data_IF_639042939868
#
_entry.id   IF_639042939868
#
_cell.length_a   1.000
_cell.length_b   1.000
_cell.length_c   1.000
_cell.angle_alpha   90.00
_cell.angle_beta   90.00
_cell.angle_gamma   90.00
#
_symmetry.space_group_name_H-M   'P 1'
#
loop_
_entity.id
_entity.type
_entity.pdbx_description
1 polymer ?
#
# COMPACT_ATOMS: atom_id res chain seq x y z
N UNK A 1 -48.47 -62.40 -5.64
CA UNK A 1 -49.37 -62.02 -6.51
C UNK A 1 -49.89 -60.85 -5.90
N UNK A 2 -49.77 -59.36 -6.19
CA UNK A 2 -50.69 -58.41 -6.00
C UNK A 2 -51.45 -58.03 -4.34
N UNK A 3 -51.67 -56.73 -3.95
CA UNK A 3 -51.06 -55.39 -4.75
C UNK A 3 -51.73 -54.70 -3.55
N UNK A 4 -50.71 -52.92 -2.91
CA UNK A 4 -51.61 -51.75 -2.73
C UNK A 4 -52.40 -52.14 -1.48
N UNK A 5 -51.56 -51.37 -0.64
CA UNK A 5 -52.01 -49.99 0.38
C UNK A 5 -53.66 -49.31 0.20
N UNK A 6 -54.30 -48.37 1.01
CA UNK A 6 -53.69 -47.59 1.94
C UNK A 6 -54.40 -47.48 3.12
N UNK A 7 -53.40 -46.46 4.40
CA UNK A 7 -54.80 -45.81 4.87
C UNK A 7 -53.90 -44.58 5.55
N UNK A 8 -53.97 -43.40 5.44
CA UNK A 8 -52.98 -42.12 5.90
C UNK A 8 -54.42 -40.97 6.52
N UNK A 9 -54.40 -40.98 7.61
CA UNK A 9 -55.19 -39.33 8.43
C UNK A 9 -54.68 -39.52 9.95
N UNK A 10 -54.35 -38.62 10.49
CA UNK A 10 -54.61 -37.06 10.47
C UNK A 10 -53.64 -36.79 11.22
N UNK A 11 -53.65 -35.11 10.81
CA UNK A 11 -53.10 -33.72 12.29
C UNK A 11 -51.75 -34.08 12.61
N UNK A 12 -51.43 -32.55 12.90
CA UNK A 12 -51.40 -31.59 12.97
C UNK A 12 -50.13 -30.70 12.92
N UNK A 13 -50.65 -29.25 12.49
CA UNK A 13 -49.69 -28.19 12.52
C UNK A 13 -49.07 -27.83 13.66
N UNK A 14 -47.75 -27.31 13.76
CA UNK A 14 -47.14 -25.97 14.64
C UNK A 14 -45.82 -25.66 13.58
N UNK A 15 -46.55 -24.35 13.67
CA UNK A 15 -45.80 -22.80 13.33
C UNK A 15 -44.63 -22.70 14.14
N UNK A 16 -42.96 -23.05 13.97
CA UNK A 16 -42.83 -22.09 14.54
C UNK A 16 -41.47 -21.65 13.91
N UNK A 17 -41.86 -20.27 13.79
CA UNK A 17 -41.00 -19.22 12.90
C UNK A 17 -39.76 -18.86 13.51
N UNK A 18 -38.59 -19.85 13.58
CA UNK A 18 -37.17 -18.97 13.90
C UNK A 18 -36.37 -19.84 13.05
N UNK A 19 -36.12 -18.68 12.07
CA UNK A 19 -35.30 -18.69 10.73
C UNK A 19 -34.02 -17.91 11.35
N UNK A 20 -33.19 -18.05 12.00
CA UNK A 20 -32.01 -17.27 12.10
C UNK A 20 -31.68 -16.59 11.09
N UNK A 21 -31.29 -14.91 11.41
CA UNK A 21 -30.47 -13.96 10.77
C UNK A 21 -29.47 -14.36 10.16
N UNK A 22 -28.69 -14.15 9.13
CA UNK A 22 -27.44 -14.64 8.70
C UNK A 22 -26.67 -13.84 8.85
N UNK A 23 -25.34 -14.28 9.76
CA UNK A 23 -24.20 -13.93 10.56
C UNK A 23 -23.61 -12.72 9.45
N UNK A 24 -24.13 -11.95 8.19
CA UNK A 24 -23.71 -11.21 7.11
C UNK A 24 -23.19 -9.64 7.50
N UNK A 25 -23.67 -9.21 8.82
CA UNK A 25 -23.11 -7.54 9.06
C UNK A 25 -21.88 -7.66 9.70
N UNK A 26 -21.27 -8.46 10.19
CA UNK A 26 -20.14 -8.09 10.28
C UNK A 26 -18.66 -7.92 9.50
N UNK A 27 -18.87 -8.65 8.35
CA UNK A 27 -18.16 -8.42 7.27
C UNK A 27 -18.47 -7.25 6.75
N UNK A 28 -19.65 -6.82 6.34
CA UNK A 28 -20.06 -6.09 5.64
C UNK A 28 -19.69 -4.95 6.44
N UNK A 29 -20.01 -4.79 7.90
CA UNK A 29 -19.59 -3.76 8.83
C UNK A 29 -17.92 -3.57 8.88
N UNK A 30 -16.93 -4.90 8.59
CA UNK A 30 -15.34 -4.88 8.83
C UNK A 30 -14.97 -4.16 7.34
N UNK A 31 -15.55 -4.60 6.23
CA UNK A 31 -14.86 -3.57 4.44
C UNK A 31 -15.39 -2.21 4.46
N UNK A 32 -16.80 -1.75 5.58
CA UNK A 32 -17.20 -0.23 5.29
C UNK A 32 -16.04 0.26 6.90
N UNK A 33 -15.61 -0.56 7.65
CA UNK A 33 -14.52 0.17 8.61
C UNK A 33 -13.57 0.30 8.12
N UNK A 34 -12.66 -0.40 6.97
CA UNK A 34 -11.88 -0.19 6.05
C UNK A 34 -11.76 1.18 5.38
N UNK A 35 -12.78 0.99 4.93
CA UNK A 35 -12.74 2.38 4.01
C UNK A 35 -13.90 3.55 4.79
N UNK A 36 -13.84 3.42 6.03
CA UNK A 36 -14.18 5.06 6.74
C UNK A 36 -12.97 5.84 6.72
N UNK A 37 -13.19 7.10 6.19
CA UNK A 37 -11.86 8.19 6.32
C UNK A 37 -12.28 9.25 7.32
N UNK A 38 -11.13 8.59 8.21
CA UNK A 38 -10.83 9.89 9.46
C UNK A 38 -10.26 11.24 8.93
N UNK A 39 -10.79 11.79 8.26
CA UNK A 39 -10.62 13.19 8.16
C UNK A 39 -9.24 14.00 7.90
N UNK A 40 -9.11 13.72 6.66
CA UNK A 40 -8.12 14.83 6.15
C UNK A 40 -8.16 16.37 5.99
N UNK A 41 -8.12 16.72 7.16
CA UNK A 41 -8.07 18.07 7.16
C UNK A 41 -6.88 18.68 6.15
N UNK A 42 -7.54 19.07 5.04
CA UNK A 42 -6.75 19.51 3.52
C UNK A 42 -7.67 21.46 4.01
N UNK A 43 -7.01 22.08 4.47
CA UNK A 43 -7.23 23.54 4.55
C UNK A 43 -6.08 24.21 3.95
N UNK A 44 -5.83 24.60 2.74
CA UNK A 44 -5.07 25.05 2.08
C UNK A 44 -5.14 25.75 0.47
N UNK A 45 -5.46 26.67 0.45
CA UNK A 45 -6.43 27.96 -0.52
C UNK A 45 -5.57 27.30 -2.12
N UNK A 46 -6.67 27.05 -3.17
CA UNK A 46 -6.23 27.03 -4.38
C UNK A 46 -5.78 28.28 -5.27
N UNK A 47 -5.14 29.33 -4.97
CA UNK A 47 -4.68 30.69 -5.65
C UNK A 47 -3.49 31.12 -5.34
N UNK A 48 -3.17 31.21 -7.25
CA UNK A 48 -1.93 31.93 -7.34
C UNK A 48 -0.68 31.11 -7.01
N UNK A 49 0.32 31.12 -8.24
CA UNK A 49 0.78 32.14 -9.18
C UNK A 49 0.86 31.97 -10.91
N UNK A 50 0.10 32.78 -11.57
CA UNK A 50 0.56 33.06 -12.65
C UNK A 50 1.91 33.57 -13.19
N UNK A 51 2.50 33.62 -14.16
CA UNK A 51 3.80 34.23 -14.65
C UNK A 51 3.44 34.17 -16.28
N UNK A 52 2.98 35.10 -16.90
CA UNK A 52 2.90 35.55 -17.97
C UNK A 52 4.45 35.90 -18.59
N UNK A 53 4.71 35.90 -19.77
CA UNK A 53 5.45 36.84 -20.56
C UNK A 53 5.62 36.59 -22.06
N UNK A 54 4.84 37.16 -22.48
CA UNK A 54 4.53 37.15 -24.04
C UNK A 54 5.20 37.93 -24.27
N UNK A 55 4.96 38.11 -26.27
CA UNK A 55 5.36 39.01 -26.80
C UNK A 55 7.25 39.39 -27.25
N UNK A 56 7.47 38.78 -28.36
CA UNK A 56 7.63 39.34 -29.91
C UNK A 56 7.73 39.08 -30.62
N UNK A 57 7.32 38.02 -31.91
CA UNK A 57 7.77 37.56 -32.84
C UNK A 57 7.25 39.06 -33.72
N UNK A 58 8.04 39.86 -34.41
CA UNK A 58 7.75 40.77 -35.29
C UNK A 58 9.22 40.97 -36.53
N UNK A 59 8.80 40.88 -37.73
CA UNK A 59 8.97 40.55 -38.76
C UNK A 59 10.17 41.37 -39.40
N UNK A 60 11.42 41.23 -40.27
CA UNK A 60 11.87 42.00 -40.80
C UNK A 60 12.03 43.27 -41.60
N UNK A 61 13.10 43.92 -41.04
CA UNK A 61 13.52 45.11 -42.15
C UNK A 61 15.25 45.54 -41.86
N UNK A 62 16.09 45.15 -43.30
CA UNK A 62 17.38 45.52 -43.49
C UNK A 62 17.99 46.50 -43.21
N UNK A 63 19.38 46.44 -41.67
CA UNK A 63 20.49 47.20 -41.63
C UNK A 63 21.52 46.78 -41.34
N UNK A 64 22.36 47.71 -42.63
CA UNK A 64 23.67 47.01 -41.74
C UNK A 64 24.67 47.20 -40.69
N UNK A 65 24.91 46.52 -39.63
CA UNK A 65 25.72 47.01 -38.74
C UNK A 65 26.22 46.03 -38.14
N UNK A 66 27.98 45.98 -38.05
CA UNK A 66 28.85 45.43 -37.49
C UNK A 66 28.81 44.33 -36.48
N UNK A 67 29.86 43.16 -36.84
CA UNK A 67 29.55 41.92 -35.84
C UNK A 67 29.88 42.17 -34.70
N UNK A 68 29.29 41.79 -33.12
CA UNK A 68 29.29 42.04 -32.03
C UNK A 68 30.70 40.85 -31.71
N UNK A 69 31.71 41.42 -30.73
CA UNK A 69 32.73 40.23 -30.78
C UNK A 69 32.22 39.42 -29.89
N UNK A 70 32.43 38.09 -30.58
CA UNK A 70 31.93 36.53 -30.32
C UNK A 70 33.23 36.29 -29.12
N UNK A 71 32.87 36.91 -27.93
CA UNK A 71 33.93 35.82 -26.96
C UNK A 71 33.83 34.66 -26.36
N UNK A 72 34.92 34.41 -27.67
CA UNK A 72 35.46 32.78 -27.79
C UNK A 72 35.99 32.63 -26.23
N UNK A 73 35.36 32.50 -25.15
CA UNK A 73 36.22 31.78 -23.97
C UNK A 73 37.05 30.30 -24.41
N UNK A 74 38.38 30.65 -24.56
CA UNK A 74 39.01 29.90 -24.50
C UNK A 74 39.17 29.12 -23.48
N UNK A 75 39.09 28.01 -23.14
CA UNK A 75 39.48 27.17 -21.47
C UNK A 75 40.76 26.85 -22.03
N UNK A 76 41.74 26.88 -20.69
CA UNK A 76 43.01 25.95 -21.36
C UNK A 76 42.66 24.55 -20.72
N UNK A 77 43.73 23.66 -21.35
CA UNK A 77 43.36 22.55 -20.89
C UNK A 77 43.37 22.03 -19.52
N UNK A 78 44.07 22.88 -19.01
CA UNK A 78 44.09 22.47 -17.13
C UNK A 78 42.66 23.03 -16.51
N UNK A 79 42.19 24.25 -17.26
CA UNK A 79 41.08 24.73 -17.22
C UNK A 79 39.68 23.48 -17.14
N UNK A 80 39.98 23.34 -18.31
CA UNK A 80 38.88 21.95 -18.55
C UNK A 80 39.12 20.66 -17.34
N UNK A 81 40.24 20.46 -17.23
CA UNK A 81 40.36 19.66 -16.50
C UNK A 81 40.20 19.72 -15.10
N UNK A 82 40.55 20.55 -14.49
CA UNK A 82 39.95 20.98 -13.79
C UNK A 82 38.38 21.03 -13.42
N UNK A 83 37.39 21.54 -14.19
CA UNK A 83 36.48 21.79 -14.30
C UNK A 83 35.56 20.28 -14.85
N UNK A 84 36.28 19.40 -15.51
CA UNK A 84 36.27 17.91 -14.92
C UNK A 84 36.06 17.10 -14.23
N UNK A 85 37.00 17.38 -13.34
CA UNK A 85 37.22 16.98 -11.91
C UNK A 85 36.06 17.43 -10.98
N UNK A 86 35.74 18.56 -11.13
CA UNK A 86 34.55 19.01 -10.48
C UNK A 86 33.29 18.96 -10.64
N UNK A 87 33.02 18.76 -11.91
CA UNK A 87 32.16 18.00 -12.49
C UNK A 87 31.65 16.27 -12.05
N UNK A 88 33.19 15.93 -12.26
CA UNK A 88 33.41 14.71 -11.73
C UNK A 88 33.12 14.42 -10.11
N UNK A 89 32.85 15.01 -9.33
CA UNK A 89 33.51 15.14 -7.88
C UNK A 89 31.79 15.27 -7.10
N UNK A 90 30.95 15.68 -7.84
CA UNK A 90 29.37 15.77 -7.03
C UNK A 90 28.47 14.07 -7.49
N UNK A 91 29.37 12.72 -7.47
CA UNK A 91 28.52 11.87 -7.00
C UNK A 91 28.05 12.20 -5.55
N UNK A 92 26.52 13.30 -5.49
CA UNK A 92 26.22 12.82 -4.20
C UNK A 92 26.13 11.32 -3.88
N UNK A 93 26.97 11.29 -2.56
CA UNK A 93 26.89 9.85 -1.79
C UNK A 93 25.28 9.62 -2.02
N UNK A 94 24.76 8.21 -2.27
CA UNK A 94 23.56 7.90 -2.34
C UNK A 94 22.69 8.16 -1.27
N UNK A 95 22.08 8.40 -0.84
CA UNK A 95 21.28 8.29 0.39
C UNK A 95 21.32 6.78 1.08
N UNK A 96 21.53 7.36 2.25
CA UNK A 96 21.54 5.77 2.99
C UNK A 96 20.18 5.48 3.58
N UNK A 97 19.54 4.23 3.20
CA UNK A 97 18.14 4.18 3.53
C UNK A 97 18.15 3.12 4.47
N UNK A 98 17.11 2.79 5.32
CA UNK A 98 16.42 3.14 6.38
C UNK A 98 16.03 0.82 6.13
N UNK A 99 16.42 0.51 7.23
CA UNK A 99 15.91 -1.17 6.72
C UNK A 99 14.34 -0.86 7.07
N UNK A 100 13.81 -1.66 6.63
CA UNK A 100 12.31 -1.48 6.69
C UNK A 100 11.74 -2.35 8.15
N UNK A 101 10.67 -2.68 9.05
CA UNK A 101 10.29 -3.43 10.02
C UNK A 101 10.23 -4.88 9.44
N UNK A 102 9.40 -5.11 8.61
CA UNK A 102 9.35 -6.64 7.53
C UNK A 102 10.02 -6.06 6.19
N UNK A 103 10.97 -7.01 5.84
CA UNK A 103 11.70 -6.67 4.77
C UNK A 103 13.09 -6.62 5.09
N UNK A 104 13.80 -5.70 3.71
CA UNK A 104 15.59 -5.91 3.93
C UNK A 104 15.70 -4.84 3.14
N UNK A 105 16.84 -4.92 2.72
CA UNK A 105 17.96 -4.22 2.31
C UNK A 105 18.93 -5.23 1.32
N UNK A 106 18.61 -4.91 -0.02
CA UNK A 106 19.60 -5.28 -1.25
C UNK A 106 20.79 -4.06 -1.83
N UNK A 107 21.22 -4.81 -2.95
CA UNK A 107 22.30 -3.44 -3.57
C UNK A 107 21.23 -2.66 -3.76
N UNK A 108 20.10 -2.72 -4.88
CA UNK A 108 18.97 -2.17 -5.10
C UNK A 108 18.67 -0.63 -4.49
N UNK A 109 18.26 -0.95 -3.12
CA UNK A 109 17.06 -0.48 -2.42
C UNK A 109 16.59 -1.08 -0.94
N UNK A 110 15.37 -0.52 -0.21
CA UNK A 110 14.96 -1.28 0.39
C UNK A 110 13.94 -1.47 0.00
N UNK A 111 13.08 -2.88 0.51
CA UNK A 111 11.70 -3.61 0.55
C UNK A 111 11.25 -4.24 1.20
N UNK A 112 9.82 -4.02 1.33
CA UNK A 112 8.58 -4.78 2.54
C UNK A 112 8.08 -5.75 1.95
N UNK A 113 7.66 -6.41 3.38
CA UNK A 113 6.97 -8.12 3.14
C UNK A 113 8.15 -8.69 3.63
N UNK A 114 7.61 -10.45 3.73
CA UNK A 114 8.47 -11.40 3.90
C UNK A 114 9.16 -12.43 2.72
N UNK A 115 9.18 -11.21 1.71
CA UNK A 115 9.88 -12.14 0.45
C UNK A 115 9.80 -13.28 0.36
N UNK A 116 10.07 -13.92 -0.76
CA UNK A 116 10.18 -14.98 -1.34
C UNK A 116 10.46 -16.50 -0.20
N UNK A 117 9.15 -16.91 -0.31
CA UNK A 117 9.09 -18.10 0.50
C UNK A 117 9.00 -17.78 2.33
N UNK A 118 8.60 -16.26 2.07
CA UNK A 118 8.43 -15.67 3.80
C UNK A 118 9.60 -15.61 4.50
N UNK A 119 11.20 -16.02 3.84
CA UNK A 119 12.53 -16.18 4.43
C UNK A 119 13.26 -14.84 4.90
N UNK A 120 12.28 -13.65 4.07
CA UNK A 120 13.23 -12.79 4.75
C UNK A 120 14.16 -12.05 3.61
N UNK A 121 14.83 -12.88 2.66
CA UNK A 121 16.20 -12.71 2.72
C UNK A 121 16.08 -11.93 1.14
N UNK A 122 15.17 -12.17 0.17
CA UNK A 122 14.48 -11.46 -1.16
C UNK A 122 13.91 -11.04 -1.66
N UNK A 123 12.53 -10.04 -2.06
CA UNK A 123 12.02 -9.49 -2.25
C UNK A 123 11.18 -10.32 -3.06
N UNK A 124 9.38 -10.41 -2.77
CA UNK A 124 8.89 -11.05 -4.03
C UNK A 124 8.43 -10.96 -5.27
N UNK A 125 8.80 -10.16 -5.86
CA UNK A 125 8.80 -9.20 -6.54
C UNK A 125 9.06 -7.60 -6.35
N UNK A 126 9.51 -7.28 -7.93
CA UNK A 126 9.96 -5.97 -7.90
C UNK A 126 9.03 -5.13 -7.50
N UNK A 127 8.06 -5.21 -7.14
CA UNK A 127 6.84 -4.85 -6.63
C UNK A 127 7.23 -4.23 -5.03
N UNK A 128 7.44 -4.85 -4.61
CA UNK A 128 8.15 -4.52 -2.94
C UNK A 128 9.18 -3.63 -2.53
N UNK A 129 9.66 -2.82 -3.92
CA UNK A 129 10.47 -1.90 -3.33
C UNK A 129 9.93 -0.95 -2.89
N UNK A 130 10.66 0.16 -1.59
CA UNK A 130 9.65 0.90 -1.48
C UNK A 130 10.93 2.40 -1.92
N UNK A 131 12.04 2.17 -1.63
CA UNK A 131 13.16 2.68 -1.76
C UNK A 131 14.99 2.78 -3.13
N UNK A 132 15.13 3.66 -3.76
CA UNK A 132 16.10 2.69 -3.87
C UNK A 132 17.30 3.44 -4.08
N UNK A 133 18.63 3.07 -3.72
CA UNK A 133 19.80 3.31 -4.13
C UNK A 133 20.10 4.72 -4.50
N UNK A 134 19.55 5.60 -5.07
CA UNK A 134 19.59 6.60 -6.05
C UNK A 134 19.34 8.11 -6.03
N UNK A 135 19.67 9.05 -6.92
CA UNK A 135 19.04 10.44 -6.44
C UNK A 135 17.54 10.03 -6.26
N UNK A 136 16.79 11.62 -6.03
CA UNK A 136 15.75 11.38 -5.72
C UNK A 136 14.98 11.35 -6.77
N UNK A 137 15.13 12.13 -7.80
CA UNK A 137 14.44 11.81 -9.37
C UNK A 137 14.34 10.55 -9.31
N UNK A 138 15.43 10.46 -9.91
CA UNK A 138 15.24 8.53 -10.59
C UNK A 138 14.73 8.03 -9.09
N UNK A 139 14.55 8.21 -8.29
CA UNK A 139 13.93 7.30 -7.12
C UNK A 139 12.38 7.46 -7.11
N UNK A 140 11.96 8.71 -7.19
CA UNK A 140 10.79 8.84 -7.43
C UNK A 140 10.44 8.13 -9.05
N UNK A 141 10.36 8.24 -9.97
CA UNK A 141 10.99 7.68 -11.61
C UNK A 141 10.31 6.13 -11.31
N UNK A 142 11.20 5.44 -10.50
CA UNK A 142 10.77 4.12 -10.04
C UNK A 142 9.82 3.97 -8.95
N UNK A 143 9.64 4.67 -8.02
CA UNK A 143 8.48 4.31 -7.37
C UNK A 143 7.16 4.11 -7.66
N UNK A 144 6.83 5.26 -8.77
CA UNK A 144 5.87 5.68 -9.52
C UNK A 144 5.28 4.61 -10.12
N UNK A 145 5.56 3.81 -11.11
CA UNK A 145 5.13 2.30 -11.73
C UNK A 145 4.44 1.23 -10.31
N UNK A 146 5.21 1.19 -9.17
CA UNK A 146 4.93 0.52 -8.04
C UNK A 146 4.11 0.74 -6.81
N UNK A 147 4.08 2.50 -7.02
CA UNK A 147 2.85 2.85 -5.94
C UNK A 147 1.30 2.49 -7.30
N UNK A 148 1.43 2.99 -8.50
CA UNK A 148 0.00 2.51 -9.30
C UNK A 148 -0.37 0.57 -9.08
N UNK A 149 0.76 0.12 -9.29
CA UNK A 149 0.68 -1.20 -8.62
C UNK A 149 -0.25 -1.73 -7.33
N UNK A 150 0.73 -0.78 -6.43
CA UNK A 150 0.56 -1.07 -5.20
C UNK A 150 -1.55 -1.16 -5.23
N UNK A 151 -1.54 0.32 -5.50
CA UNK A 151 -2.75 0.56 -5.41
C UNK A 151 -4.12 -0.13 -6.25
N UNK A 152 -3.70 -0.89 -7.16
CA UNK A 152 -5.01 -1.21 -8.03
C UNK A 152 -5.99 -2.54 -7.97
N UNK A 153 -4.73 -3.02 -6.20
CA UNK A 153 -5.99 -3.77 -5.78
C UNK A 153 -6.54 -5.32 -6.75
N UNK A 154 -7.38 -5.63 -6.67
CA UNK A 154 -8.42 -6.72 -7.72
C UNK A 154 -8.67 -6.02 -8.90
N UNK A 155 -8.51 -4.98 -8.93
CA UNK A 155 -9.18 -4.68 -10.36
C UNK A 155 -8.89 -4.99 -11.08
N UNK A 156 -8.06 -5.71 -11.60
CA UNK A 156 -7.86 -6.64 -12.72
C UNK A 156 -8.56 -8.00 -12.78
N UNK A 157 -9.10 -8.46 -12.09
CA UNK A 157 -9.99 -9.04 -11.30
C UNK A 157 -11.64 -9.06 -11.20
N UNK A 158 -12.33 -8.80 -12.13
CA UNK A 158 -13.97 -8.57 -11.62
C UNK A 158 -14.74 -9.65 -10.85
N UNK A 159 -14.02 -10.74 -11.29
CA UNK A 159 -14.71 -11.60 -11.10
C UNK A 159 -14.37 -12.27 -9.61
N UNK A 160 -13.40 -11.25 -8.84
CA UNK A 160 -12.78 -11.28 -7.56
C UNK A 160 -13.28 -10.44 -6.84
N UNK A 161 -13.97 -9.24 -7.61
CA UNK A 161 -14.20 -7.81 -6.63
C UNK A 161 -15.22 -8.29 -5.16
N UNK A 162 -14.76 -7.20 -4.33
CA UNK A 162 -15.73 -7.61 -2.97
C UNK A 162 -17.14 -7.08 -3.47
N UNK A 163 -18.20 -7.55 -3.17
CA UNK A 163 -19.62 -6.90 -4.10
C UNK A 163 -20.93 -7.06 -3.08
N UNK A 164 -21.62 -6.25 -3.10
CA UNK A 164 -22.94 -6.34 -2.07
C UNK A 164 -23.69 -7.69 -2.15
N UNK A 165 -24.75 -8.24 -1.36
CA UNK A 165 -25.27 -9.34 -1.21
C UNK A 165 -26.41 -8.65 -2.40
N UNK A 166 -26.63 -9.27 -3.28
CA UNK A 166 -27.31 -9.27 -4.61
C UNK A 166 -27.13 -8.81 -5.91
N UNK A 167 -25.52 -8.60 -5.99
CA UNK A 167 -24.41 -8.08 -7.28
C UNK A 167 -24.31 -9.78 -7.55
N UNK A 168 -23.92 -10.13 -8.92
CA UNK A 168 -22.97 -10.98 -9.19
C UNK A 168 -22.05 -11.33 -8.10
N UNK A 169 -21.12 -12.57 -8.45
CA UNK A 169 -20.13 -12.65 -7.25
C UNK A 169 -20.30 -12.37 -6.14
N UNK A 170 -21.35 -11.80 -5.45
CA UNK A 170 -21.41 -11.70 -4.02
C UNK A 170 -21.11 -12.78 -3.11
N UNK A 171 -21.66 -13.83 -3.83
CA UNK A 171 -21.08 -15.15 -3.06
C UNK A 171 -19.44 -15.91 -2.78
N UNK A 172 -18.24 -15.14 -3.27
CA UNK A 172 -16.76 -15.10 -3.45
C UNK A 172 -16.49 -14.24 -2.79
N UNK A 173 -16.63 -13.42 -1.74
CA UNK A 173 -16.20 -12.89 -0.20
C UNK A 173 -14.67 -13.86 0.06
N UNK A 174 -14.81 -14.98 0.15
CA UNK A 174 -13.65 -15.98 0.49
C UNK A 174 -12.50 -15.76 -0.42
N UNK A 175 -12.69 -16.31 -1.62
CA UNK A 175 -11.79 -16.17 -3.16
C UNK A 175 -11.38 -14.82 -3.11
N UNK A 176 -12.46 -14.29 -2.76
CA UNK A 176 -11.76 -12.25 -2.72
C UNK A 176 -10.84 -12.09 -1.67
N UNK A 177 -10.97 -12.50 -0.67
CA UNK A 177 -10.09 -12.38 0.41
C UNK A 177 -8.34 -13.42 0.50
N UNK A 178 -8.71 -14.25 -0.48
CA UNK A 178 -7.41 -15.37 -0.86
C UNK A 178 -7.04 -14.03 -1.62
N UNK A 179 -7.43 -14.15 -2.79
CA UNK A 179 -6.95 -13.80 -4.00
C UNK A 179 -6.03 -12.03 -3.30
N UNK A 180 -6.96 -11.21 -2.88
CA UNK A 180 -5.98 -9.87 -2.06
C UNK A 180 -5.14 -10.11 -1.23
N UNK A 181 -5.05 -11.34 -0.49
CA UNK A 181 -4.10 -11.78 0.49
C UNK A 181 -2.53 -11.86 -0.19
N UNK A 182 -2.69 -12.66 -1.36
CA UNK A 182 -1.57 -13.19 -2.43
C UNK A 182 -1.52 -12.31 -3.23
N UNK A 183 -2.08 -11.06 -3.47
CA UNK A 183 -2.15 -9.35 -4.32
C UNK A 183 -0.87 -8.80 -3.16
N UNK A 184 -1.55 -8.79 -2.17
CA UNK A 184 -0.51 -8.14 -0.85
C UNK A 184 0.70 -8.58 -0.72
N UNK A 185 0.82 -9.96 -0.53
CA UNK A 185 1.96 -10.54 -0.81
C UNK A 185 2.90 -10.25 -1.72
N UNK A 186 2.39 -10.39 -3.03
CA UNK A 186 3.44 -9.99 -4.21
C UNK A 186 3.61 -8.40 -4.29
N UNK A 187 3.17 -7.79 -4.01
CA UNK A 187 3.73 -6.18 -3.67
C UNK A 187 4.40 -5.38 -2.51
N UNK A 188 4.56 -6.41 -1.19
CA UNK A 188 4.82 -6.53 -0.22
C UNK A 188 4.71 -5.87 0.70
N UNK A 189 3.16 -5.77 0.59
CA UNK A 189 2.06 -4.74 1.59
C UNK A 189 1.38 -5.37 2.82
N UNK A 190 1.51 -6.79 2.75
CA UNK A 190 0.90 -7.81 3.44
C UNK A 190 1.25 -7.58 4.96
N UNK A 191 2.52 -6.95 5.39
CA UNK A 191 2.98 -6.41 6.90
C UNK A 191 2.02 -5.77 7.49
N UNK A 192 1.27 -5.37 6.87
CA UNK A 192 0.06 -3.98 7.26
C UNK A 192 -1.14 -4.88 7.84
N UNK A 193 -1.45 -5.98 7.38
CA UNK A 193 -2.79 -6.79 7.95
C UNK A 193 -2.21 -7.93 8.62
N UNK A 194 -0.95 -7.51 9.70
CA UNK A 194 -0.40 -8.42 10.46
C UNK A 194 -0.20 -7.72 11.55
N UNK A 195 -0.94 -7.80 12.56
CA UNK A 195 -1.61 -6.97 13.66
C UNK A 195 -0.86 -8.32 14.66
N UNK A 196 0.35 -7.59 15.95
CA UNK A 196 0.48 -8.29 16.72
C UNK A 196 0.30 -7.80 18.23
N UNK A 197 -0.52 -8.18 19.12
CA UNK A 197 -0.52 -7.53 19.78
C UNK A 197 0.11 -8.06 21.19
N UNK A 198 -0.17 -6.87 22.58
CA UNK A 198 0.96 -6.92 23.29
C UNK A 198 0.92 -8.39 24.61
N UNK A 199 -0.10 -9.43 24.25
CA UNK A 199 -0.29 -10.42 24.90
C UNK A 199 0.70 -11.53 23.85
N UNK A 200 0.83 -11.14 23.26
CA UNK A 200 2.15 -12.17 21.91
C UNK A 200 0.80 -12.56 20.65
N UNK A 201 -0.27 -12.63 20.86
CA UNK A 201 -1.08 -13.03 19.58
C UNK A 201 -0.93 -12.20 18.25
N UNK A 202 -1.10 -12.81 17.29
CA UNK A 202 -0.35 -12.66 15.92
C UNK A 202 -2.44 -12.79 15.26
N UNK A 203 -2.17 -11.73 14.52
CA UNK A 203 -3.74 -11.82 13.80
C UNK A 203 -3.46 -11.31 12.49
N UNK A 204 -3.91 -12.24 11.35
CA UNK A 204 -4.12 -11.81 9.89
C UNK A 204 -5.29 -11.18 9.97
N UNK A 205 -4.94 -9.89 9.76
CA UNK A 205 -6.77 -9.42 9.18
C UNK A 205 -7.63 -9.74 8.16
N UNK A 206 -6.63 -10.30 7.07
CA UNK A 206 -7.18 -10.88 6.03
C UNK A 206 -7.80 -12.34 6.12
N UNK A 207 -7.31 -12.87 7.30
CA UNK A 207 -7.85 -14.58 7.23
C UNK A 207 -8.72 -14.67 8.55
N UNK A 208 -8.40 -13.53 9.47
CA UNK A 208 -9.32 -13.29 10.81
C UNK A 208 -9.99 -12.29 11.32
N UNK A 209 -10.29 -11.61 9.99
CA UNK A 209 -10.97 -10.13 10.41
C UNK A 209 -12.31 -10.14 11.12
N UNK A 210 -12.63 -11.73 11.73
CA UNK A 210 -14.21 -11.91 12.59
C UNK A 210 -13.18 -11.81 13.87
N UNK A 211 -11.80 -11.72 13.75
CA UNK A 211 -11.50 -11.21 15.50
C UNK A 211 -11.11 -9.56 15.44
N UNK A 212 -11.31 -9.40 14.60
CA UNK A 212 -10.29 -7.74 15.14
C UNK A 212 -11.43 -6.66 15.44
N UNK A 213 -11.78 -6.29 16.16
CA UNK A 213 -12.47 -5.07 17.22
C UNK A 213 -12.10 -3.63 16.64
N UNK A 214 -12.87 -2.81 16.74
CA UNK A 214 -12.68 -1.35 16.41
C UNK A 214 -11.35 -1.03 17.25
N UNK A 215 -11.26 -1.87 18.48
CA UNK A 215 -10.23 -1.22 19.25
C UNK A 215 -8.82 -1.76 19.62
N UNK A 216 -9.09 -3.20 18.45
CA UNK A 216 -7.62 -3.86 17.99
C UNK A 216 -7.31 -2.50 16.45
N UNK A 217 -7.77 -2.78 15.91
CA UNK A 217 -7.88 -2.17 14.50
C UNK A 217 -7.19 -0.46 14.90
N UNK A 218 -7.95 0.57 15.67
CA UNK A 218 -7.28 1.76 16.35
C UNK A 218 -6.13 1.72 17.01
N UNK A 219 -5.71 0.76 17.65
CA UNK A 219 -4.53 0.17 18.35
C UNK A 219 -3.31 0.17 17.15
N UNK A 220 -3.87 -0.84 16.35
CA UNK A 220 -3.14 -1.22 15.27
C UNK A 220 -2.31 0.28 14.63
N UNK A 221 -3.50 0.70 13.78
CA UNK A 221 -3.14 1.94 13.27
C UNK A 221 -2.58 2.99 14.13
N UNK A 222 -2.39 3.00 15.38
CA UNK A 222 -1.64 3.45 16.10
C UNK A 222 0.45 3.43 15.97
N UNK A 223 -0.33 2.19 15.81
CA UNK A 223 1.42 1.15 16.40
C UNK A 223 2.23 1.17 14.98
N UNK A 224 1.72 1.12 13.89
CA UNK A 224 1.72 1.61 12.33
C UNK A 224 2.37 2.90 12.21
N UNK A 225 1.89 4.15 12.78
CA UNK A 225 1.74 5.35 12.58
C UNK A 225 2.20 6.19 13.60
N UNK A 226 2.28 5.95 15.02
CA UNK A 226 2.67 6.88 15.92
C UNK A 226 3.98 5.76 16.84
N UNK A 227 3.36 4.91 17.25
CA UNK A 227 4.08 4.56 18.22
C UNK A 227 5.11 3.37 18.32
N UNK A 228 5.21 2.74 16.66
CA UNK A 228 6.06 1.63 16.55
C UNK A 228 5.22 0.42 16.56
N UNK A 229 5.58 -0.68 15.70
CA UNK A 229 5.06 -1.59 15.88
C UNK A 229 5.77 -2.64 17.10
N UNK A 230 5.40 -3.75 17.77
CA UNK A 230 5.66 -4.35 18.81
C UNK A 230 6.60 -5.14 18.53
N UNK A 231 8.01 -5.60 18.63
CA UNK A 231 8.78 -6.74 18.55
C UNK A 231 8.29 -7.70 18.92
N UNK A 232 8.68 -9.06 18.26
CA UNK A 232 8.77 -9.88 18.38
C UNK A 232 9.70 -11.29 18.16
N UNK A 233 10.29 -11.90 19.13
CA UNK A 233 11.31 -13.12 19.34
C UNK A 233 11.29 -14.00 17.63
N UNK A 234 11.82 -15.14 17.99
CA UNK A 234 11.85 -16.38 16.91
C UNK A 234 10.39 -16.91 17.21
N UNK A 235 9.82 -16.50 17.74
CA UNK A 235 8.65 -17.91 18.66
C UNK A 235 7.42 -16.63 18.28
N UNK A 236 7.73 -15.69 17.86
CA UNK A 236 6.69 -14.48 17.34
C UNK A 236 5.99 -14.04 19.26
N UNK A 237 6.83 -14.02 20.18
CA UNK A 237 6.34 -13.60 21.28
C UNK A 237 7.38 -12.24 22.00
N UNK A 238 5.98 -11.42 22.66
CA UNK A 238 6.56 -9.94 22.69
C UNK A 238 8.11 -9.74 23.16
N UNK A 239 9.27 -9.08 22.40
CA UNK A 239 10.04 -8.57 23.28
C UNK A 239 9.65 -8.20 24.73
N UNK A 240 10.62 -7.70 25.36
CA UNK A 240 10.80 -7.52 26.81
C UNK A 240 11.66 -6.87 27.15
N UNK A 241 11.68 -5.31 27.17
CA UNK A 241 12.75 -4.28 27.49
C UNK A 241 12.26 -3.51 28.63
N UNK A 242 13.68 -3.91 29.83
CA UNK A 242 13.28 -2.64 31.18
C UNK A 242 11.61 -3.19 31.81
N UNK A 243 10.97 -4.12 31.50
CA UNK A 243 9.43 -4.87 32.07
C UNK A 243 8.34 -4.19 31.04
N UNK A 244 9.02 -3.86 30.29
CA UNK A 244 7.80 -2.88 29.08
C UNK A 244 8.07 -3.48 27.60
N UNK A 245 7.10 -3.66 27.07
CA UNK A 245 7.30 -4.13 25.56
C UNK A 245 8.38 -3.61 25.01
N UNK A 246 9.13 -4.30 24.40
CA UNK A 246 9.83 -3.08 23.16
C UNK A 246 9.14 -3.18 21.81
N UNK A 247 9.38 -2.07 21.22
CA UNK A 247 8.94 -1.69 19.69
C UNK A 247 9.88 -0.90 18.65
N UNK A 248 9.96 -1.50 17.79
CA UNK A 248 10.52 -0.97 16.98
C UNK A 248 10.56 0.98 16.78
N UNK A 249 11.18 1.33 16.23
CA UNK A 249 11.11 2.54 16.17
C UNK A 249 10.05 2.90 14.73
N UNK A 250 9.45 4.03 14.64
CA UNK A 250 8.23 4.37 13.19
C UNK A 250 9.09 4.79 12.37
N UNK A 251 8.39 3.42 11.81
CA UNK A 251 8.66 3.22 10.03
C UNK A 251 8.13 3.77 8.92
N UNK A 252 8.74 4.77 8.16
CA UNK A 252 8.12 5.43 6.92
C UNK A 252 7.32 4.38 5.95
N UNK A 253 7.75 3.46 5.77
CA UNK A 253 7.37 2.38 5.01
C UNK A 253 6.00 1.96 5.13
N UNK A 254 5.85 1.54 6.70
CA UNK A 254 4.65 1.09 7.24
C UNK A 254 3.65 2.32 7.31
N UNK A 255 3.80 3.45 6.95
CA UNK A 255 2.67 4.74 6.61
C UNK A 255 2.71 4.35 4.95
N UNK A 256 3.50 4.38 4.44
CA UNK A 256 3.63 4.14 2.82
C UNK A 256 2.42 2.76 2.60
N UNK A 257 2.55 1.74 3.33
CA UNK A 257 2.02 0.67 2.91
C UNK A 257 0.65 0.94 3.20
N UNK A 258 0.45 1.58 4.51
CA UNK A 258 -0.76 1.51 4.95
C UNK A 258 -1.46 2.80 4.02
N UNK A 259 -1.24 4.03 3.49
CA UNK A 259 -2.09 4.76 2.10
C UNK A 259 -1.90 3.93 1.11
N UNK A 260 -1.03 2.69 0.50
CA UNK A 260 -1.14 2.19 -0.59
C UNK A 260 -2.33 1.23 -0.47
N UNK A 261 -2.31 0.37 0.68
CA UNK A 261 -2.97 -0.79 0.96
C UNK A 261 -3.88 -0.35 0.96
N UNK A 262 -4.57 1.10 1.59
CA UNK A 262 -6.32 1.37 1.71
C UNK A 262 -6.51 1.61 0.40
N UNK A 263 -5.94 1.93 -0.55
CA UNK A 263 -6.77 2.42 -2.03
C UNK A 263 -6.36 1.03 -2.53
N UNK A 264 -5.82 0.27 -2.76
CA UNK A 264 -5.66 -1.36 -2.93
C UNK A 264 -7.07 -2.13 -2.60
N UNK A 265 -7.70 -1.84 -1.34
CA UNK A 265 -8.55 -2.44 -1.00
C UNK A 265 -9.68 -1.87 -1.00
N UNK A 266 -10.00 -0.75 -1.61
CA UNK A 266 -10.60 -0.09 -2.16
C UNK A 266 -11.15 -0.34 -3.75
N UNK A 267 -10.46 -0.79 -4.21
CA UNK A 267 -10.01 -0.73 -5.64
C UNK A 267 -9.88 -2.48 -5.92
N UNK A 268 -10.49 -3.02 -5.10
CA UNK A 268 -11.00 -4.39 -4.52
C UNK A 268 -12.27 -4.41 -4.55
N UNK A 269 -12.63 -3.33 -4.82
CA UNK A 269 -14.91 -3.13 -4.74
C UNK A 269 -15.41 -3.19 -5.63
N UNK A 270 -16.62 -3.83 -5.62
CA UNK A 270 -17.02 -3.05 -6.72
C UNK A 270 -17.78 -1.65 -6.97
N UNK A 271 -18.11 -1.06 -8.30
CA UNK A 271 -18.52 0.29 -8.39
C UNK A 271 -19.35 0.71 -7.39
N UNK A 272 -20.37 -0.83 -6.99
CA UNK A 272 -21.60 -0.10 -5.82
C UNK A 272 -21.36 -0.17 -4.56
N UNK A 273 -19.96 -0.17 -4.00
CA UNK A 273 -19.22 -0.59 -2.72
C UNK A 273 -18.25 0.95 -2.87
N UNK A 274 -17.91 1.35 -3.65
CA UNK A 274 -17.40 2.87 -3.81
C UNK A 274 -18.01 3.89 -3.86
#
# INVERSE_FOLDING_TARGET
MTQNSPSNSSESESNDSNQPEPPTSSLYEFVSSLISPAAANVSGDPDSLTFSFDSNQHDAETNMAEPAPTIAQTFTQDQLLELLRAAGRQRDAFPTLKQPRVGGLNATGAWTGHGVGGEGTSPMSAQCMRDFKTDVIKNHQALSPIELKCKEGLSGSPDLLFNLPGEPNADKVVPSLIALSEFMISVGMESVFRIIQTDGTQLDILLQFGMVSSDIERTWHKDLTVNGVIKVDDQGRPVMANGAVDRFAQCSYDAQNLHWSGEAVLNSCSPTLM
#
